data_IF_096146866746
#
_entry.id   IF_096146866746
#
_cell.length_a   1.000
_cell.length_b   1.000
_cell.length_c   1.000
_cell.angle_alpha   90.00
_cell.angle_beta   90.00
_cell.angle_gamma   90.00
#
_symmetry.space_group_name_H-M   'P 1'
#
loop_
_entity.id
_entity.type
_entity.pdbx_description
1 polymer ?
#
# COMPACT_ATOMS: atom_id res chain seq x y z
N UNK A 1 3.55 -0.04 33.25
CA UNK A 1 3.21 0.56 31.42
C UNK A 1 2.17 -0.20 31.17
N UNK A 2 1.17 0.54 30.61
CA UNK A 2 -0.15 -0.43 29.89
C UNK A 2 0.47 -0.86 27.96
N UNK A 3 0.34 -2.34 28.61
CA UNK A 3 0.53 -3.01 27.05
C UNK A 3 -0.49 -2.52 25.90
N UNK A 4 0.03 -1.60 25.05
CA UNK A 4 -0.71 -1.63 23.49
C UNK A 4 -1.59 -2.80 23.18
N UNK A 5 -2.70 -2.66 23.05
CA UNK A 5 -2.85 -4.53 22.66
C UNK A 5 -2.42 -4.24 20.98
N UNK A 6 -2.04 -5.12 20.74
CA UNK A 6 -1.87 -5.77 19.39
C UNK A 6 -3.00 -5.43 18.60
N UNK A 7 -2.67 -4.74 17.59
CA UNK A 7 -3.84 -5.13 16.37
C UNK A 7 -4.22 -6.04 15.61
N UNK A 8 -5.03 -6.84 15.89
CA UNK A 8 -5.00 -8.25 15.71
C UNK A 8 -5.60 -8.13 13.96
N UNK A 9 -4.74 -8.15 13.09
CA UNK A 9 -5.80 -8.09 12.15
C UNK A 9 -7.19 -9.02 12.13
N UNK A 10 -8.19 -7.79 11.10
CA UNK A 10 -9.10 -8.60 11.20
C UNK A 10 -9.19 -9.32 10.07
N UNK A 11 -10.35 -10.64 10.77
CA UNK A 11 -10.51 -11.19 9.89
C UNK A 11 -10.77 -10.99 8.22
N UNK A 12 -10.51 -11.83 7.29
CA UNK A 12 -10.83 -11.25 6.14
C UNK A 12 -11.96 -11.56 5.92
N UNK A 13 -12.88 -10.77 5.05
CA UNK A 13 -14.61 -10.80 5.14
C UNK A 13 -14.09 -12.16 4.37
N UNK A 14 -15.17 -12.78 4.11
CA UNK A 14 -14.94 -14.53 3.81
C UNK A 14 -15.18 -14.16 2.45
N UNK A 15 -14.08 -14.58 1.81
CA UNK A 15 -14.08 -15.21 0.46
C UNK A 15 -13.70 -13.59 -0.24
N UNK A 16 -12.61 -12.83 0.48
CA UNK A 16 -11.91 -11.30 -0.08
C UNK A 16 -10.58 -11.29 0.47
N UNK A 17 -9.82 -11.59 -0.77
CA UNK A 17 -8.10 -11.61 -0.58
C UNK A 17 -7.87 -10.24 0.17
N UNK A 18 -6.65 -10.79 1.23
CA UNK A 18 -6.32 -9.17 1.82
C UNK A 18 -5.44 -8.54 0.57
N UNK A 19 -5.22 -7.42 0.85
CA UNK A 19 -4.72 -6.39 0.10
C UNK A 19 -3.21 -6.35 0.80
N UNK A 20 -3.08 -6.39 1.96
CA UNK A 20 -1.64 -5.81 2.66
C UNK A 20 -1.53 -7.28 3.31
N UNK A 21 -0.67 -7.55 3.59
CA UNK A 21 -0.18 -9.21 4.11
C UNK A 21 -0.72 -10.24 3.29
N UNK A 22 -1.26 -10.37 2.07
CA UNK A 22 -1.95 -11.38 0.92
C UNK A 22 -0.49 -11.61 0.01
N UNK A 23 -1.14 -12.74 -0.45
CA UNK A 23 -0.28 -12.94 -1.76
C UNK A 23 -1.00 -11.82 -3.03
N UNK A 24 0.02 -10.93 -3.67
CA UNK A 24 -0.46 -10.22 -5.41
C UNK A 24 -1.22 -10.98 -5.54
N UNK A 25 -0.80 -12.60 -6.48
CA UNK A 25 -1.71 -13.29 -7.53
C UNK A 25 -2.93 -14.17 -6.89
N UNK A 26 -3.21 -14.03 -5.90
CA UNK A 26 -4.45 -14.19 -5.10
C UNK A 26 -5.38 -13.28 -5.71
N UNK A 27 -5.07 -11.91 -5.04
CA UNK A 27 -5.54 -11.22 -4.96
C UNK A 27 -5.96 -10.39 -6.22
N UNK A 28 -5.11 -10.41 -7.84
CA UNK A 28 -5.40 -10.42 -8.99
C UNK A 28 -5.90 -11.76 -9.47
N UNK A 29 -6.02 -12.41 -9.09
CA UNK A 29 -7.03 -13.71 -9.75
C UNK A 29 -8.69 -13.45 -8.69
N UNK A 30 -8.58 -13.17 -7.66
CA UNK A 30 -9.97 -12.85 -7.45
C UNK A 30 -10.25 -11.53 -7.55
N UNK A 31 -9.69 -10.68 -7.90
CA UNK A 31 -10.23 -9.33 -7.97
C UNK A 31 -10.63 -8.91 -9.65
N UNK A 32 -10.02 -9.79 -10.02
CA UNK A 32 -9.82 -9.50 -11.66
C UNK A 32 -9.22 -8.13 -12.31
N UNK A 33 -8.39 -7.36 -11.41
CA UNK A 33 -7.96 -6.30 -11.15
C UNK A 33 -6.20 -6.52 -11.37
N UNK A 34 -5.32 -6.62 -12.98
CA UNK A 34 -4.13 -6.77 -13.07
C UNK A 34 -3.28 -6.07 -12.37
N UNK A 35 -3.42 -5.07 -12.45
CA UNK A 35 -3.05 -3.98 -11.35
C UNK A 35 -3.92 -3.60 -10.31
N UNK A 36 -3.61 -3.88 -8.28
CA UNK A 36 -4.61 -3.28 -7.86
C UNK A 36 -4.67 -1.56 -7.33
N UNK A 37 -5.70 -1.55 -7.15
CA UNK A 37 -6.25 0.16 -6.87
C UNK A 37 -5.18 0.84 -6.16
N UNK A 38 -4.66 0.60 -5.44
CA UNK A 38 -3.39 1.20 -4.19
C UNK A 38 -2.14 1.35 -4.98
N UNK A 39 -1.73 0.72 -5.98
CA UNK A 39 -1.03 1.20 -6.60
C UNK A 39 -0.77 2.11 -7.99
N UNK A 40 -2.07 1.87 -8.62
CA UNK A 40 -2.50 3.13 -9.47
C UNK A 40 -2.77 4.16 -9.01
N UNK A 41 -3.44 4.26 -8.05
CA UNK A 41 -3.64 5.36 -7.30
C UNK A 41 -2.76 6.48 -6.76
N UNK A 42 -1.91 5.40 -5.92
CA UNK A 42 -0.80 6.10 -5.36
C UNK A 42 0.32 7.04 -6.76
N UNK A 43 0.54 5.99 -7.75
CA UNK A 43 0.98 6.18 -8.87
C UNK A 43 0.83 7.45 -9.64
N UNK A 44 -0.59 7.94 -10.06
CA UNK A 44 -1.48 8.79 -10.25
C UNK A 44 -1.15 9.85 -9.36
N UNK A 45 -1.49 9.91 -7.91
CA UNK A 45 -1.19 10.81 -7.40
C UNK A 45 0.28 11.69 -7.10
N UNK A 46 1.06 10.62 -7.07
CA UNK A 46 2.69 11.01 -7.05
C UNK A 46 3.46 12.12 -8.43
N UNK A 47 2.70 10.77 -9.32
CA UNK A 47 3.04 11.95 -11.04
C UNK A 47 2.02 13.28 -10.79
N UNK A 48 0.78 13.30 -10.93
CA UNK A 48 0.35 14.73 -10.42
C UNK A 48 0.85 15.60 -9.23
N UNK A 49 1.20 15.27 -8.53
CA UNK A 49 1.33 16.60 -7.32
C UNK A 49 2.26 16.50 -6.68
N UNK A 50 3.14 15.35 -6.93
CA UNK A 50 4.72 14.67 -5.59
C UNK A 50 6.11 15.01 -6.46
N UNK A 51 6.16 15.57 -7.96
CA UNK A 51 7.55 15.32 -8.66
C UNK A 51 8.36 16.50 -8.01
N UNK A 52 7.72 17.22 -7.44
CA UNK A 52 8.70 18.53 -7.01
C UNK A 52 8.39 18.39 -5.34
N UNK A 53 7.87 17.18 -5.07
CA UNK A 53 8.23 17.20 -3.30
C UNK A 53 9.71 16.88 -3.25
N UNK A 54 10.58 17.55 -2.59
CA UNK A 54 11.56 17.03 -2.20
C UNK A 54 11.76 15.98 -1.14
N UNK A 55 12.89 15.11 -1.69
CA UNK A 55 13.01 13.98 -1.00
C UNK A 55 11.39 12.65 -1.06
N UNK A 56 10.94 12.71 -1.91
CA UNK A 56 9.71 11.87 -1.70
C UNK A 56 10.29 10.38 -1.89
N UNK A 57 9.53 9.22 -1.58
CA UNK A 57 9.91 8.09 -1.24
C UNK A 57 10.97 8.45 -0.41
N UNK A 58 11.76 9.02 0.43
CA UNK A 58 12.62 8.61 0.57
C UNK A 58 12.71 9.84 2.71
N UNK A 59 11.60 11.12 2.29
CA UNK A 59 11.44 11.71 3.88
C UNK A 59 10.18 10.65 4.11
N UNK A 60 9.63 10.35 5.49
CA UNK A 60 9.05 9.97 5.96
C UNK A 60 7.73 10.51 5.96
N UNK A 61 6.51 10.00 5.98
CA UNK A 61 5.14 10.27 6.13
C UNK A 61 4.51 10.36 7.22
N UNK A 62 3.72 11.12 7.51
CA UNK A 62 2.86 11.33 8.76
C UNK A 62 2.10 9.26 9.05
N UNK A 63 2.84 8.95 9.81
CA UNK A 63 2.26 7.14 10.29
C UNK A 63 0.36 7.14 10.54
N UNK A 64 -0.06 8.22 10.91
CA UNK A 64 -1.22 8.46 11.08
C UNK A 64 -2.18 8.43 10.05
N UNK A 65 -1.68 9.33 8.52
CA UNK A 65 -2.16 9.02 7.27
C UNK A 65 -1.92 7.93 6.75
N UNK A 66 -0.96 6.92 6.96
CA UNK A 66 -0.30 6.05 6.10
C UNK A 66 -1.42 4.90 6.64
N UNK A 67 -1.42 4.90 7.88
CA UNK A 67 -2.86 3.99 8.51
C UNK A 67 -3.93 4.08 7.71
N UNK A 68 -4.14 5.49 8.28
CA UNK A 68 -5.54 6.04 7.71
C UNK A 68 -6.25 5.34 5.96
N UNK A 69 -4.71 5.72 5.24
CA UNK A 69 -4.51 5.08 3.58
C UNK A 69 -5.08 3.72 3.38
N UNK A 70 -4.27 3.47 4.33
CA UNK A 70 -4.19 1.48 4.44
C UNK A 70 -5.40 1.09 4.87
N UNK A 71 -6.11 1.57 5.82
CA UNK A 71 -7.37 1.20 5.94
C UNK A 71 -8.85 1.50 4.91
N UNK A 72 -8.48 2.86 4.48
CA UNK A 72 -9.65 2.93 2.83
C UNK A 72 -9.04 2.10 2.25
N UNK A 73 -7.82 1.80 1.57
CA UNK A 73 -7.82 0.57 0.46
C UNK A 73 -8.25 -0.93 0.80
N UNK A 74 -8.26 -1.03 2.26
CA UNK A 74 -8.89 -2.04 2.80
C UNK A 74 -10.12 -2.88 2.56
N UNK A 75 -10.62 -1.33 2.46
CA UNK A 75 -12.53 -1.44 2.31
C UNK A 75 -12.72 -1.11 1.03
N UNK A 76 -11.72 -1.36 0.04
CA UNK A 76 -12.17 -0.56 -1.53
C UNK A 76 -12.26 0.88 -2.08
N UNK A 77 -12.08 1.31 -1.03
CA UNK A 77 -12.32 3.12 -0.75
C UNK A 77 -11.08 3.25 -1.75
N UNK A 78 -11.12 4.54 -2.10
CA UNK A 78 -9.57 4.94 -2.76
C UNK A 78 -9.81 6.96 -1.93
N UNK A 79 -8.98 6.68 -0.69
CA UNK A 79 -8.66 8.02 -0.40
C UNK A 79 -7.91 9.02 -1.14
N UNK A 80 -7.47 9.08 -2.59
CA UNK A 80 -6.22 9.56 -2.90
C UNK A 80 -7.68 10.33 -3.91
N UNK A 81 -8.53 10.61 -4.22
CA UNK A 81 -9.33 10.93 -5.14
C UNK A 81 -9.61 13.11 -5.12
N UNK A 82 -9.26 12.88 -4.28
CA UNK A 82 -9.25 14.58 -3.65
C UNK A 82 -8.20 14.95 -2.61
N UNK A 83 -6.89 13.99 -2.85
CA UNK A 83 -5.40 14.51 -2.03
C UNK A 83 -5.14 15.48 -3.06
N UNK A 84 -4.18 16.53 -1.35
CA UNK A 84 -3.34 17.54 -1.74
C UNK A 84 -2.04 17.14 -1.87
N UNK A 85 -1.09 18.45 -2.35
CA UNK A 85 0.25 17.86 -2.48
C UNK A 85 1.10 17.92 -1.42
N UNK A 86 0.29 18.54 0.02
CA UNK A 86 0.78 17.77 1.37
C UNK A 86 0.84 16.78 1.69
N UNK A 87 0.35 15.95 1.04
CA UNK A 87 0.19 14.54 1.93
C UNK A 87 1.06 13.74 0.99
N UNK A 88 1.92 13.81 0.17
CA UNK A 88 2.55 13.17 -0.99
C UNK A 88 3.56 12.52 0.00
N UNK A 89 4.11 12.51 1.05
CA UNK A 89 5.41 11.56 1.67
C UNK A 89 4.55 10.60 2.70
N UNK A 90 3.38 11.06 2.78
CA UNK A 90 2.00 9.86 3.52
C UNK A 90 1.53 8.89 2.31
N UNK A 91 1.39 9.20 0.88
CA UNK A 91 1.00 8.48 -0.64
C UNK A 91 1.78 7.14 -0.66
N UNK A 92 3.36 8.29 -0.83
CA UNK A 92 4.26 7.31 -1.24
C UNK A 92 4.94 6.51 0.57
N UNK A 93 4.48 6.68 1.29
CA UNK A 93 4.75 5.75 2.85
C UNK A 93 3.87 4.70 2.62
N UNK A 94 2.58 4.69 1.58
CA UNK A 94 1.62 3.69 2.15
C UNK A 94 1.75 2.91 0.75
N UNK A 95 1.95 3.56 -0.37
CA UNK A 95 2.32 2.69 -1.60
C UNK A 95 3.95 1.68 -0.88
N UNK A 96 4.94 2.45 -0.43
CA UNK A 96 6.18 1.32 0.03
C UNK A 96 5.53 0.25 1.44
N UNK A 97 4.68 0.79 2.30
CA UNK A 97 4.30 0.11 3.10
C UNK A 97 3.35 -1.77 2.47
N UNK A 98 2.93 -1.10 1.17
CA UNK A 98 2.00 -2.17 0.76
C UNK A 98 2.52 -3.02 -0.10
N UNK A 99 4.43 -2.72 -0.67
CA UNK A 99 5.01 -3.76 -1.16
C UNK A 99 5.95 -4.46 -0.25
N UNK A 100 6.14 -3.89 0.80
CA UNK A 100 6.75 -4.56 2.18
C UNK A 100 5.57 -5.36 2.90
N UNK A 101 4.07 -5.56 2.88
CA UNK A 101 3.51 -5.76 3.44
C UNK A 101 3.35 -7.44 2.55
N UNK A 102 3.27 -7.22 1.67
CA UNK A 102 3.11 -8.55 0.55
C UNK A 102 3.67 -10.06 1.29
N UNK A 103 2.92 -10.94 1.04
CA UNK A 103 3.04 -12.67 1.36
C UNK A 103 4.80 -12.82 0.38
N UNK A 104 4.88 -12.45 0.04
CA UNK A 104 5.76 -12.98 -1.14
C UNK A 104 6.25 -11.25 -1.50
N UNK A 105 7.83 -11.01 -1.67
CA UNK A 105 8.14 -9.83 -2.27
C UNK A 105 7.57 -9.80 -3.70
N UNK A 106 7.73 -8.65 -4.65
CA UNK A 106 7.26 -8.46 -5.63
C UNK A 106 8.13 -9.47 -6.49
N UNK A 107 9.53 -9.01 -6.32
CA UNK A 107 10.34 -10.08 -7.15
C UNK A 107 10.45 -11.09 -6.13
N UNK A 108 10.11 -12.17 -6.60
CA UNK A 108 9.87 -13.89 -5.80
C UNK A 108 11.49 -14.41 -5.59
N UNK A 109 11.56 -14.51 -4.62
CA UNK A 109 13.11 -15.52 -4.69
C UNK A 109 13.78 -16.27 -5.24
N UNK A 110 12.98 -17.03 -5.63
CA UNK A 110 13.66 -17.35 -6.92
C UNK A 110 14.08 -16.70 -8.16
N UNK A 111 13.89 -15.58 -8.56
CA UNK A 111 14.30 -14.72 -9.51
C UNK A 111 15.48 -14.11 -8.73
N UNK A 112 16.02 -14.31 -7.60
CA UNK A 112 16.77 -12.79 -7.29
C UNK A 112 18.27 -13.58 -7.78
N UNK A 113 18.48 -14.84 -8.03
CA UNK A 113 19.92 -14.97 -8.28
C UNK A 113 20.11 -14.32 -9.97
N UNK A 114 18.82 -14.25 -10.59
CA UNK A 114 18.84 -13.17 -11.95
C UNK A 114 18.92 -11.62 -11.74
N UNK A 115 18.54 -11.52 -10.67
CA UNK A 115 18.73 -9.98 -10.33
C UNK A 115 20.31 -9.27 -10.06
N UNK A 116 21.69 -10.36 -9.09
CA UNK A 116 21.84 -10.01 -9.03
C UNK A 116 23.55 -10.06 -9.48
#
# INVERSE_FOLDING_TARGET
>A
RPIKPKQIGRAPILGRPRLFGGKLLDYIQVTQQHVPLIISSCVSAINRLGLHNQGIFRVPGAQVDINQFKEAFEKVEDPLVNITGRDMNSVAGVLKLYFRELKEPLFARDMFDSFI
#
